data_IF_206136975923
#
_entry.id   IF_206136975923
#
_cell.length_a   1.000
_cell.length_b   1.000
_cell.length_c   1.000
_cell.angle_alpha   90.00
_cell.angle_beta   90.00
_cell.angle_gamma   90.00
#
_symmetry.space_group_name_H-M   'P 1'
#
loop_
_entity.id
_entity.type
_entity.pdbx_description
1 polymer ?
#
# COMPACT_ATOMS: atom_id res chain seq x y z
N UNK A 1 -16.96 -4.09 -4.68
CA UNK A 1 -15.93 -4.22 -5.66
C UNK A 1 -16.66 -4.76 -7.10
N UNK A 2 -15.80 -3.85 -8.07
CA UNK A 2 -16.21 -4.19 -9.36
C UNK A 2 -14.99 -5.30 -10.26
N UNK A 3 -15.45 -5.57 -11.10
CA UNK A 3 -14.60 -6.42 -12.01
C UNK A 3 -13.14 -7.23 -11.71
N UNK A 4 -12.08 -5.70 -11.09
CA UNK A 4 -11.04 -5.97 -10.29
C UNK A 4 -11.01 -6.80 -9.20
N UNK A 5 -11.69 -6.27 -8.05
CA UNK A 5 -11.95 -7.03 -6.97
C UNK A 5 -12.27 -8.69 -7.07
N UNK A 6 -12.68 -8.56 -8.26
CA UNK A 6 -13.38 -10.12 -8.12
C UNK A 6 -11.96 -11.24 -8.48
N UNK A 7 -11.13 -10.26 -9.62
CA UNK A 7 -9.81 -11.03 -9.83
C UNK A 7 -9.19 -10.94 -8.94
N UNK A 8 -8.79 -10.15 -7.81
CA UNK A 8 -7.75 -10.18 -6.54
C UNK A 8 -8.70 -11.19 -5.60
N UNK A 9 -9.92 -11.21 -5.32
CA UNK A 9 -10.35 -12.42 -4.26
C UNK A 9 -10.20 -13.78 -5.14
N UNK A 10 -10.44 -13.91 -6.76
CA UNK A 10 -9.31 -15.00 -7.34
C UNK A 10 -7.81 -15.60 -7.03
N UNK A 11 -7.33 -14.75 -7.48
CA UNK A 11 -6.07 -14.60 -6.96
C UNK A 11 -5.89 -15.28 -4.98
N UNK A 12 -6.31 -14.40 -4.26
CA UNK A 12 -6.08 -14.45 -2.88
C UNK A 12 -6.78 -15.91 -2.70
N UNK A 13 -7.66 -16.28 -3.64
CA UNK A 13 -8.12 -17.89 -3.34
C UNK A 13 -7.10 -19.08 -3.55
N UNK A 14 -6.38 -18.78 -4.83
CA UNK A 14 -5.84 -19.47 -4.98
C UNK A 14 -4.21 -19.34 -4.89
N UNK A 15 -3.76 -18.67 -4.46
CA UNK A 15 -2.88 -18.25 -3.96
C UNK A 15 -1.50 -18.40 -2.72
N UNK A 16 -1.93 -19.96 -1.93
CA UNK A 16 -1.75 -19.98 -1.10
C UNK A 16 0.28 -20.91 -1.04
N UNK A 17 0.72 -20.62 -1.80
CA UNK A 17 1.94 -21.17 -2.33
C UNK A 17 2.58 -20.02 -2.54
N UNK A 18 2.17 -19.28 -3.11
CA UNK A 18 3.05 -17.85 -3.98
C UNK A 18 3.50 -16.82 -3.04
N UNK A 19 4.57 -16.42 -2.82
CA UNK A 19 5.04 -15.19 -2.06
C UNK A 19 4.40 -14.04 -2.69
N UNK A 20 3.41 -13.71 -2.08
CA UNK A 20 2.34 -12.13 -2.66
C UNK A 20 1.96 -11.81 -0.79
N UNK A 21 2.18 -10.09 -1.29
CA UNK A 21 2.05 -9.07 -0.24
C UNK A 21 0.96 -8.46 -0.59
N UNK A 22 -0.36 -7.65 0.10
CA UNK A 22 -0.83 -6.78 -0.76
C UNK A 22 -0.35 -5.80 0.02
N UNK A 23 -0.59 -4.41 -0.73
CA UNK A 23 -0.47 -3.18 -0.50
C UNK A 23 -1.39 -2.46 0.28
N UNK A 24 -1.10 -1.00 1.32
CA UNK A 24 -2.16 -0.38 1.65
C UNK A 24 -1.16 0.97 1.46
N UNK A 25 -1.89 1.98 0.83
CA UNK A 25 -1.59 3.32 0.71
C UNK A 25 -2.13 4.03 1.62
N UNK A 26 -1.31 5.22 1.81
CA UNK A 26 -1.40 6.69 2.71
C UNK A 26 -2.96 7.32 2.35
N UNK A 27 -2.88 6.74 0.77
CA UNK A 27 -3.93 7.95 0.10
C UNK A 27 -5.29 7.49 0.43
N UNK A 28 -5.47 6.51 1.05
CA UNK A 28 -6.79 5.59 1.41
C UNK A 28 -7.41 6.80 3.08
N UNK A 29 -8.81 7.45 2.73
CA UNK A 29 -9.17 8.36 3.39
C UNK A 29 -9.67 7.20 4.32
N UNK A 30 -9.35 8.48 5.81
CA UNK A 30 -9.52 7.70 7.18
C UNK A 30 -11.08 7.19 7.29
N UNK A 31 -11.82 7.75 6.67
CA UNK A 31 -13.32 7.84 6.71
C UNK A 31 -14.34 6.64 5.97
N UNK A 32 -13.29 5.76 5.13
CA UNK A 32 -13.48 4.89 4.60
C UNK A 32 -12.79 4.03 5.29
N UNK A 33 -13.79 2.75 5.38
CA UNK A 33 -13.60 1.08 5.69
C UNK A 33 -12.84 0.31 5.27
N UNK A 34 -11.64 -0.28 6.23
CA UNK A 34 -10.89 -1.29 5.52
C UNK A 34 -11.26 -1.97 4.39
N UNK A 35 -10.73 -2.40 3.50
CA UNK A 35 -11.18 -3.21 2.05
C UNK A 35 -11.06 -4.60 3.04
N UNK A 36 -12.38 -5.31 2.42
CA UNK A 36 -12.64 -6.79 3.50
C UNK A 36 -11.82 -7.97 2.96
N UNK A 37 -10.99 -7.66 1.62
CA UNK A 37 -9.86 -8.45 0.77
C UNK A 37 -8.23 -7.85 2.15
N UNK A 38 -8.38 -6.82 2.38
CA UNK A 38 -7.28 -7.76 3.49
C UNK A 38 -7.52 -8.05 4.49
N UNK A 39 -8.39 -8.24 5.13
CA UNK A 39 -8.77 -9.22 6.57
C UNK A 39 -8.90 -10.58 5.49
N UNK A 40 -9.51 -11.03 4.68
CA UNK A 40 -9.41 -11.74 4.10
C UNK A 40 -8.16 -12.47 3.33
N UNK A 41 -6.89 -11.35 3.23
CA UNK A 41 -5.50 -12.12 3.15
C UNK A 41 -5.04 -12.17 3.88
N UNK A 42 -4.99 -11.40 5.26
CA UNK A 42 -4.35 -11.88 6.74
C UNK A 42 -4.69 -12.93 6.96
N UNK A 43 -6.25 -13.46 7.15
CA UNK A 43 -6.79 -15.16 7.70
C UNK A 43 -6.23 -15.96 7.10
N UNK A 44 -5.81 -15.33 5.72
CA UNK A 44 -4.64 -16.98 4.62
C UNK A 44 -3.29 -16.64 4.59
N UNK A 45 -2.95 -15.81 5.92
CA UNK A 45 -1.12 -15.48 6.20
C UNK A 45 -0.36 -14.69 5.30
N UNK A 46 -1.32 -13.93 4.28
CA UNK A 46 -0.92 -13.18 3.77
C UNK A 46 -0.70 -11.63 4.03
N UNK A 47 0.01 -11.20 4.24
CA UNK A 47 0.54 -10.16 4.92
C UNK A 47 -0.04 -8.70 4.02
N UNK A 48 -0.52 -7.42 4.35
CA UNK A 48 -0.20 -6.62 3.58
C UNK A 48 0.37 -5.12 4.50
N UNK A 49 1.36 -4.84 3.65
CA UNK A 49 2.31 -3.64 3.73
C UNK A 49 2.10 -2.17 3.27
N UNK A 50 1.89 -1.53 4.47
CA UNK A 50 1.62 -0.20 4.03
C UNK A 50 2.80 0.42 3.76
N UNK A 51 2.39 1.27 2.63
CA UNK A 51 3.22 2.15 2.05
C UNK A 51 2.53 3.65 2.10
N UNK A 52 3.47 4.90 2.00
CA UNK A 52 3.03 6.38 1.80
C UNK A 52 2.58 6.54 0.46
N UNK A 53 3.55 5.91 -0.89
CA UNK A 53 2.99 5.97 -2.00
C UNK A 53 1.90 7.19 -2.61
N UNK A 54 3.19 8.28 -2.02
CA UNK A 54 2.60 9.38 -2.57
C UNK A 54 2.24 9.76 -3.62
N UNK A 55 1.32 10.98 -4.29
CA UNK A 55 1.16 10.93 -5.47
C UNK A 55 2.67 12.74 -5.76
N UNK A 56 2.32 12.24 -7.47
CA UNK A 56 3.62 13.14 -7.58
C UNK A 56 3.30 14.28 -8.00
N UNK A 57 2.69 15.45 -6.80
CA UNK A 57 2.69 16.74 -6.36
C UNK A 57 3.75 17.62 -5.69
N UNK A 58 4.08 18.23 -6.00
CA UNK A 58 4.96 18.94 -5.02
C UNK A 58 4.60 19.14 -3.72
N UNK A 59 3.15 19.41 -3.45
CA UNK A 59 2.28 19.58 -2.18
C UNK A 59 2.40 18.16 -1.08
N UNK A 60 3.15 16.79 -1.93
CA UNK A 60 2.78 15.97 -1.39
C UNK A 60 4.19 15.28 -1.19
N UNK A 61 5.35 15.75 -1.16
CA UNK A 61 6.94 15.48 -0.56
C UNK A 61 7.23 15.16 0.49
N UNK A 62 6.49 15.90 1.34
CA UNK A 62 6.79 16.02 2.90
C UNK A 62 5.92 14.91 3.22
N UNK A 63 5.63 13.50 2.68
CA UNK A 63 4.55 12.45 3.10
C UNK A 63 5.56 11.30 2.84
N UNK A 64 6.15 11.53 1.81
CA UNK A 64 7.20 10.74 1.62
C UNK A 64 7.90 9.36 3.06
N UNK A 65 7.80 8.55 3.51
CA UNK A 65 8.00 7.41 5.02
C UNK A 65 6.94 7.98 6.08
N UNK A 66 6.07 8.72 5.79
CA UNK A 66 4.77 9.21 6.86
C UNK A 66 4.12 8.19 7.41
N UNK A 67 4.05 7.29 6.00
CA UNK A 67 3.09 6.09 6.35
C UNK A 67 3.68 4.66 6.10
N UNK A 68 4.23 3.44 6.89
CA UNK A 68 4.73 2.18 6.45
C UNK A 68 4.79 1.36 7.62
N UNK A 69 5.85 0.94 7.55
CA UNK A 69 6.29 -0.41 8.75
C UNK A 69 7.34 -0.34 8.99
N UNK A 70 7.43 -0.70 10.44
CA UNK A 70 8.98 -1.09 11.21
C UNK A 70 8.63 -2.40 11.57
N UNK A 71 10.26 -3.34 11.54
CA UNK A 71 10.32 -4.53 11.63
C UNK A 71 11.73 -4.38 13.01
N UNK A 72 11.36 -4.98 14.24
CA UNK A 72 12.74 -5.32 14.68
C UNK A 72 13.36 -6.24 14.41
N UNK A 73 14.63 -6.10 14.06
CA UNK A 73 15.62 -7.21 13.45
C UNK A 73 16.94 -6.56 13.21
N UNK A 74 17.86 -7.77 12.97
CA UNK A 74 19.35 -7.17 12.56
C UNK A 74 19.67 -7.46 10.83
N UNK A 75 20.04 -6.57 10.30
CA UNK A 75 20.11 -6.36 8.54
C UNK A 75 22.13 -6.69 8.79
N UNK A 76 22.44 -7.65 7.83
CA UNK A 76 23.71 -7.56 7.42
C UNK A 76 23.96 -6.95 6.53
N UNK A 77 25.32 -6.14 6.57
CA UNK A 77 25.98 -5.03 5.20
C UNK A 77 26.22 -5.75 4.19
N UNK A 78 26.52 -7.19 4.00
CA UNK A 78 27.27 -7.76 3.09
C UNK A 78 25.91 -8.48 2.12
N UNK A 79 24.73 -8.61 2.99
CA UNK A 79 23.59 -9.00 1.83
C UNK A 79 21.96 -8.81 2.64
N UNK A 80 22.13 -7.14 2.93
CA UNK A 80 20.95 -6.87 3.11
C UNK A 80 19.49 -6.72 2.93
N UNK A 81 19.18 -6.81 1.24
CA UNK A 81 18.36 -7.38 1.00
C UNK A 81 17.60 -9.01 1.09
N UNK A 82 18.87 -9.46 1.18
CA UNK A 82 18.47 -10.96 1.32
C UNK A 82 17.81 -10.92 3.01
N UNK A 83 18.16 -10.67 3.55
CA UNK A 83 18.00 -10.14 5.46
C UNK A 83 16.62 -9.64 5.31
N UNK A 84 16.30 -8.86 4.42
CA UNK A 84 14.78 -7.56 4.46
C UNK A 84 13.60 -9.24 3.90
N UNK A 85 14.16 -9.63 2.86
CA UNK A 85 12.91 -10.89 2.59
C UNK A 85 13.07 -11.16 3.42
N UNK A 86 13.80 -12.08 4.06
CA UNK A 86 13.90 -13.12 4.93
C UNK A 86 12.52 -12.97 6.08
N UNK A 87 12.76 -11.69 7.08
CA UNK A 87 12.13 -11.22 7.87
C UNK A 87 10.73 -10.41 7.31
N UNK A 88 10.40 -10.34 5.98
CA UNK A 88 9.00 -9.93 5.29
C UNK A 88 8.26 -11.52 5.19
N UNK A 89 8.80 -12.45 4.83
CA UNK A 89 8.51 -13.92 4.62
C UNK A 89 8.35 -14.52 6.15
N UNK A 90 9.08 -14.49 6.90
CA UNK A 90 9.20 -14.91 8.57
C UNK A 90 8.07 -14.83 9.04
N UNK A 91 6.88 -15.82 9.04
CA UNK A 91 5.64 -15.72 9.59
C UNK A 91 5.64 -14.82 11.13
N UNK A 92 6.97 -15.45 11.97
CA UNK A 92 7.05 -15.22 13.47
C UNK A 92 7.50 -13.49 13.23
N UNK A 93 8.12 -12.77 12.11
CA UNK A 93 8.65 -11.39 11.96
C UNK A 93 7.03 -10.68 12.49
N UNK A 94 6.90 -9.53 13.37
CA UNK A 94 6.15 -8.76 13.62
C UNK A 94 6.28 -7.33 13.36
N UNK A 95 5.26 -7.01 12.14
CA UNK A 95 5.05 -5.53 11.70
C UNK A 95 4.20 -4.90 12.44
N UNK A 96 5.27 -3.52 12.89
CA UNK A 96 4.52 -2.40 13.53
C UNK A 96 4.25 -1.64 12.24
N UNK A 97 2.73 -1.32 11.85
CA UNK A 97 2.56 -0.03 10.84
C UNK A 97 2.72 1.13 11.79
N UNK A 98 2.90 2.40 10.99
CA UNK A 98 3.08 3.48 12.07
C UNK A 98 2.62 4.52 10.43
N UNK A 99 2.30 5.89 10.87
CA UNK A 99 1.65 6.16 10.48
C UNK A 99 -0.24 7.13 9.75
N UNK A 100 -0.72 7.93 9.26
CA UNK A 100 -1.81 8.31 9.42
C UNK A 100 -2.50 8.03 8.23
N UNK A 101 -3.26 7.66 7.90
CA UNK A 101 -4.07 7.16 6.85
C UNK A 101 -4.82 9.12 6.15
N UNK A 102 -5.11 9.01 5.16
CA UNK A 102 -5.44 10.39 4.05
C UNK A 102 -6.79 11.09 4.93
N UNK A 103 -6.11 12.10 5.53
CA UNK A 103 -7.69 13.21 5.59
C UNK A 103 -8.55 13.50 4.63
N UNK A 104 -9.91 13.80 4.97
CA UNK A 104 -10.95 14.48 3.91
C UNK A 104 -10.94 15.43 3.39
N UNK A 105 -10.54 16.54 3.12
CA UNK A 105 -9.90 17.56 2.51
C UNK A 105 -9.12 17.31 2.19
N UNK A 106 -7.42 16.60 2.31
CA UNK A 106 -6.61 16.67 1.29
C UNK A 106 -6.93 15.21 0.00
N UNK A 107 -7.54 14.50 1.15
CA UNK A 107 -8.42 13.42 0.22
C UNK A 107 -9.26 14.23 -1.12
N UNK A 108 -10.24 14.85 -0.94
CA UNK A 108 -10.43 15.55 -2.26
C UNK A 108 -10.21 16.72 -2.81
N UNK A 109 -9.26 17.12 -2.40
CA UNK A 109 -7.87 18.14 -3.14
C UNK A 109 -7.33 17.55 -4.34
N UNK A 110 -6.73 16.20 -3.12
CA UNK A 110 -5.86 15.45 -4.02
C UNK A 110 -6.63 14.56 -5.27
N UNK A 111 -7.72 14.42 -5.17
CA UNK A 111 -8.86 13.55 -6.32
C UNK A 111 -9.13 14.75 -7.20
N UNK A 112 -9.41 15.54 -6.96
CA UNK A 112 -9.81 16.94 -8.01
C UNK A 112 -8.11 17.02 -8.84
N UNK A 113 -7.31 16.83 -8.35
CA UNK A 113 -5.76 17.48 -9.23
C UNK A 113 -5.65 16.99 -9.84
N UNK A 114 -5.71 15.39 -9.43
CA UNK A 114 -5.26 14.22 -10.37
C UNK A 114 -6.20 14.20 -11.73
N UNK A 115 -7.65 14.45 -11.40
CA UNK A 115 -8.06 14.67 -12.63
C UNK A 115 -7.82 15.74 -13.57
N UNK A 116 -7.86 17.14 -13.30
CA UNK A 116 -7.57 17.98 -13.73
C UNK A 116 -5.94 18.14 -14.55
N UNK A 117 -4.96 17.23 -14.05
CA UNK A 117 -3.66 16.84 -14.65
C UNK A 117 -3.66 16.33 -15.10
N UNK A 118 -4.69 14.91 -15.39
CA UNK A 118 -4.91 13.98 -16.57
C UNK A 118 -5.93 14.59 -17.61
N UNK A 119 -6.28 15.27 -17.66
CA UNK A 119 -7.05 15.78 -18.62
C UNK A 119 -6.10 16.92 -19.51
N UNK A 120 -5.27 18.16 -18.89
CA UNK A 120 -4.59 18.63 -19.13
C UNK A 120 -3.66 17.85 -20.13
N UNK A 121 -3.10 16.12 -19.39
CA UNK A 121 -2.26 15.63 -20.19
C UNK A 121 -2.71 15.10 -21.62
N UNK A 122 -4.27 14.60 -21.40
CA UNK A 122 -4.82 14.58 -22.24
C UNK A 122 -4.89 15.40 -23.66
N UNK A 123 -5.38 16.97 -23.26
CA UNK A 123 -5.28 17.91 -24.21
C UNK A 123 -3.98 18.11 -25.00
N UNK A 124 -2.86 17.96 -23.95
CA UNK A 124 -1.61 18.44 -24.97
C UNK A 124 -0.92 17.50 -25.66
N UNK A 125 -1.73 15.84 -25.84
CA UNK A 125 -1.41 14.51 -26.90
C UNK A 125 -2.46 14.55 -27.74
N UNK A 126 -3.52 15.58 -28.20
CA UNK A 126 -4.52 15.61 -28.64
C UNK A 126 -4.45 16.49 -30.23
#
# INVERSE_FOLDING_TARGET
>A
MGKRGAILENILRKGKDSILFLGDNSGRPVFLPRPSLFEFAEKKGIRVLPGSDSLPFLSESQRVGCFGLSIHGTISREHPARDLKRMLLDPKTRFQAYGNLENPYRFFRNQLTAQIVKWRYKQEWM
#
